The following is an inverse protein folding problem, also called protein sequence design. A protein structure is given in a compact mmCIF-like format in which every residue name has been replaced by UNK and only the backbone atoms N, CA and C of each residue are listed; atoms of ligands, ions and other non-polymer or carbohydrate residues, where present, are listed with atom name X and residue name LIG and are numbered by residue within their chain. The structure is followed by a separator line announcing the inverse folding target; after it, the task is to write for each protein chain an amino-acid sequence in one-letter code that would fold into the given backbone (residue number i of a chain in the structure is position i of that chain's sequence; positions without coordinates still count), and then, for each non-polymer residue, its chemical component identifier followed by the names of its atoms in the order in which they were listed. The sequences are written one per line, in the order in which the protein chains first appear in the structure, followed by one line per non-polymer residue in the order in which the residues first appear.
data_IF_853565287487
#
_entry.id   IF_853565287487
#
_cell.length_a   1.000
_cell.length_b   1.000
_cell.length_c   1.000
_cell.angle_alpha   90.00
_cell.angle_beta   90.00
_cell.angle_gamma   90.00
#
_symmetry.space_group_name_H-M   'P 1'
#
loop_
_entity.id
_entity.type
_entity.pdbx_description
1 polymer ?
#
# COMPACT_ATOMS: atom_id res chain seq x y z
N UNK A 1 24.93 16.98 -17.07
CA UNK A 1 26.10 15.77 -16.92
C UNK A 1 26.31 15.08 -15.93
N UNK A 2 24.98 14.65 -14.95
CA UNK A 2 25.51 13.31 -14.05
C UNK A 2 25.26 12.12 -15.28
N UNK A 3 24.80 12.25 -16.40
CA UNK A 3 24.23 11.11 -16.72
C UNK A 3 25.60 10.24 -18.26
N UNK A 4 26.01 11.10 -18.46
CA UNK A 4 27.50 10.71 -18.88
C UNK A 4 28.54 9.87 -18.66
N UNK A 5 28.84 10.28 -17.31
CA UNK A 5 29.80 9.77 -15.96
C UNK A 5 29.22 9.02 -15.49
N UNK A 6 27.60 8.54 -15.45
CA UNK A 6 27.51 7.11 -15.00
C UNK A 6 27.30 6.08 -16.33
N UNK A 7 27.18 6.28 -17.46
CA UNK A 7 27.41 5.64 -18.30
C UNK A 7 28.76 5.03 -18.62
N UNK A 8 29.65 5.94 -18.47
CA UNK A 8 31.08 5.63 -18.76
C UNK A 8 31.33 4.43 -17.59
N UNK A 9 30.86 5.20 -16.24
CA UNK A 9 31.02 3.84 -15.29
C UNK A 9 30.69 2.68 -15.47
N UNK A 10 29.33 2.58 -15.53
CA UNK A 10 28.31 0.99 -16.08
C UNK A 10 28.91 0.37 -17.01
N UNK A 11 29.85 0.98 -17.96
CA UNK A 11 30.40 0.35 -19.59
C UNK A 11 31.88 0.27 -19.39
N UNK A 12 32.82 0.65 -17.68
CA UNK A 12 33.66 -0.27 -17.28
C UNK A 12 33.70 -1.08 -16.17
N UNK A 13 32.46 -1.36 -15.49
CA UNK A 13 32.09 -2.35 -14.40
C UNK A 13 31.38 -3.68 -15.62
N UNK A 14 31.46 -3.19 -16.93
CA UNK A 14 31.34 -4.49 -17.85
C UNK A 14 32.42 -4.95 -18.20
N UNK A 15 33.27 -3.97 -19.12
CA UNK A 15 34.50 -4.31 -19.44
C UNK A 15 35.80 -5.09 -19.22
N UNK A 16 35.80 -4.98 -17.80
CA UNK A 16 36.60 -5.00 -16.36
C UNK A 16 36.33 -6.69 -16.30
N UNK A 17 35.47 -7.70 -16.10
CA UNK A 17 35.69 -9.22 -15.91
C UNK A 17 35.36 -9.88 -17.34
N UNK A 18 35.23 -8.67 -18.38
CA UNK A 18 35.21 -9.36 -19.98
C UNK A 18 37.04 -9.43 -20.44
N UNK A 19 37.87 -8.61 -19.79
CA UNK A 19 39.52 -8.55 -19.95
C UNK A 19 40.00 -9.33 -18.57
N UNK A 20 39.28 -9.92 -18.37
CA UNK A 20 39.79 -11.00 -17.29
C UNK A 20 39.67 -12.47 -17.62
N UNK A 21 38.53 -12.37 -18.13
CA UNK A 21 38.47 -13.87 -19.00
C UNK A 21 38.44 -13.99 -20.06
N UNK A 22 38.63 -13.18 -21.11
CA UNK A 22 39.36 -13.32 -22.75
C UNK A 22 40.67 -12.72 -22.69
N UNK A 23 41.47 -13.19 -22.73
CA UNK A 23 42.77 -12.70 -22.30
C UNK A 23 43.58 -12.17 -23.81
N UNK A 24 42.72 -12.24 -25.68
CA UNK A 24 43.36 -11.45 -26.65
C UNK A 24 42.87 -10.49 -26.93
N UNK A 25 41.99 -9.68 -25.95
CA UNK A 25 41.78 -8.36 -26.30
C UNK A 25 43.22 -7.18 -26.13
N UNK A 26 44.30 -7.73 -24.84
CA UNK A 26 44.64 -7.11 -24.69
C UNK A 26 45.68 -6.64 -25.72
N UNK A 27 46.28 -7.21 -26.27
CA UNK A 27 47.07 -7.09 -27.70
C UNK A 27 46.80 -5.68 -28.91
N UNK A 28 45.55 -5.55 -28.43
CA UNK A 28 45.47 -4.05 -29.29
C UNK A 28 46.15 -2.94 -28.36
N UNK A 29 46.27 -3.20 -26.99
CA UNK A 29 46.87 -1.93 -26.52
C UNK A 29 48.43 -2.86 -26.23
N UNK A 30 49.56 -1.90 -26.96
CA UNK A 30 51.17 -1.80 -26.95
C UNK A 30 51.83 -2.13 -25.59
N UNK A 31 51.10 -3.09 -24.84
CA UNK A 31 51.90 -3.22 -23.27
C UNK A 31 52.63 -4.69 -23.42
N UNK A 32 54.19 -4.03 -23.19
CA UNK A 32 54.89 -5.39 -22.85
C UNK A 32 54.45 -6.22 -21.74
N UNK A 33 54.11 -7.61 -22.05
CA UNK A 33 54.20 -8.77 -21.07
C UNK A 33 53.92 -8.28 -19.36
N UNK A 34 52.64 -7.54 -19.20
CA UNK A 34 52.31 -7.70 -17.51
C UNK A 34 52.04 -8.68 -16.83
N UNK A 35 52.80 -8.16 -15.95
CA UNK A 35 52.54 -9.83 -15.04
C UNK A 35 51.14 -9.65 -14.11
N UNK A 36 50.29 -10.52 -13.73
CA UNK A 36 49.06 -10.70 -13.25
C UNK A 36 49.03 -9.76 -12.22
N UNK A 37 50.16 -9.19 -11.24
CA UNK A 37 50.15 -8.61 -9.87
C UNK A 37 50.00 -6.91 -10.62
N UNK A 38 51.30 -7.15 -11.63
CA UNK A 38 50.98 -5.74 -12.06
C UNK A 38 49.33 -4.73 -12.53
N UNK A 39 48.64 -5.62 -13.37
CA UNK A 39 47.09 -5.28 -13.74
C UNK A 39 46.16 -5.04 -12.40
N UNK A 40 46.43 -5.88 -11.60
CA UNK A 40 45.69 -5.60 -10.39
C UNK A 40 46.23 -4.61 -9.68
N UNK A 41 47.22 -4.14 -9.69
CA UNK A 41 47.70 -2.77 -9.03
C UNK A 41 47.15 -1.71 -10.07
N UNK A 42 47.45 -1.55 -10.94
CA UNK A 42 46.69 -0.46 -11.98
C UNK A 42 45.90 -0.59 -11.83
N UNK A 43 44.82 -1.75 -12.27
CA UNK A 43 43.30 -1.51 -12.36
C UNK A 43 42.51 -1.41 -11.25
N UNK A 44 43.19 -1.48 -10.06
CA UNK A 44 42.90 -1.36 -8.48
C UNK A 44 43.19 0.42 -8.07
N UNK A 45 44.24 0.75 -8.38
CA UNK A 45 44.38 2.48 -8.27
C UNK A 45 43.87 2.52 -8.88
N UNK A 46 43.31 2.38 -9.81
CA UNK A 46 42.24 3.55 -11.11
C UNK A 46 40.93 3.33 -10.19
N UNK A 47 40.10 2.04 -9.73
CA UNK A 47 39.36 2.04 -9.49
C UNK A 47 38.81 2.52 -8.22
N UNK A 48 39.63 2.59 -6.95
CA UNK A 48 39.84 3.50 -5.76
C UNK A 48 39.88 4.78 -5.73
N UNK A 49 40.68 5.53 -7.25
CA UNK A 49 40.53 7.10 -7.51
C UNK A 49 39.30 6.99 -7.87
N UNK A 50 38.92 6.52 -8.61
CA UNK A 50 37.39 6.91 -9.08
C UNK A 50 36.12 6.74 -7.98
N UNK A 51 36.45 6.11 -6.95
CA UNK A 51 35.55 6.09 -5.96
C UNK A 51 35.54 7.50 -5.40
N UNK A 52 36.71 7.72 -4.82
CA UNK A 52 37.43 8.94 -4.37
C UNK A 52 36.85 10.21 -5.00
N UNK A 53 36.95 10.54 -6.37
CA UNK A 53 36.80 11.09 -7.25
C UNK A 53 34.74 11.58 -6.86
N UNK A 54 34.59 10.65 -7.26
CA UNK A 54 32.68 10.27 -7.20
C UNK A 54 32.50 10.84 -5.92
N UNK A 55 32.76 10.51 -4.57
CA UNK A 55 32.54 11.10 -3.55
C UNK A 55 32.54 12.58 -3.21
N UNK A 56 33.71 13.02 -3.87
CA UNK A 56 34.22 14.27 -3.83
C UNK A 56 32.48 14.97 -4.70
N UNK A 57 32.94 14.38 -5.54
CA UNK A 57 31.52 14.90 -6.35
C UNK A 57 30.72 15.19 -6.05
N UNK A 58 29.75 13.90 -5.04
CA UNK A 58 28.58 13.94 -4.53
C UNK A 58 28.77 15.01 -2.86
N UNK A 59 29.99 15.32 -2.45
CA UNK A 59 30.06 15.71 -1.28
C UNK A 59 29.88 17.56 -1.71
N UNK A 60 30.81 17.72 -3.39
CA UNK A 60 30.25 18.90 -3.59
C UNK A 60 28.98 19.30 -3.81
N UNK A 61 28.11 18.58 -4.41
CA UNK A 61 26.70 18.96 -5.04
C UNK A 61 26.04 18.91 -3.80
N UNK A 62 26.29 18.46 -2.75
CA UNK A 62 25.54 18.96 -1.48
C UNK A 62 25.66 19.96 -0.68
N UNK A 63 26.89 20.64 -1.19
CA UNK A 63 27.06 22.02 -0.33
C UNK A 63 26.65 23.45 -1.18
N UNK A 64 25.85 22.77 -2.36
CA UNK A 64 25.29 23.71 -3.56
C UNK A 64 23.85 24.43 -3.11
N UNK A 65 23.53 23.44 -2.06
CA UNK A 65 21.81 23.92 -1.65
C UNK A 65 21.84 24.59 -0.25
N UNK A 66 22.90 25.91 -0.20
CA UNK A 66 22.60 26.95 0.83
C UNK A 66 22.14 27.99 0.18
N UNK A 67 20.71 27.79 -0.40
CA UNK A 67 20.12 29.12 -1.03
C UNK A 67 19.54 29.92 0.11
N UNK A 68 20.37 30.75 0.74
CA UNK A 68 19.95 32.28 1.40
C UNK A 68 19.13 31.80 2.29
N UNK A 69 18.87 31.24 3.35
CA UNK A 69 17.72 32.31 4.44
C UNK A 69 18.19 34.00 4.48
N UNK A 70 17.68 34.62 4.15
CA UNK A 70 17.47 36.28 3.94
C UNK A 70 16.20 36.22 5.26
N UNK A 71 17.43 36.48 6.51
CA UNK A 71 17.16 36.94 7.65
C UNK A 71 16.64 38.18 7.32
N UNK A 72 14.97 38.07 7.32
CA UNK A 72 14.02 39.01 7.90
C UNK A 72 13.64 39.86 8.86
N UNK A 73 14.40 40.13 9.72
CA UNK A 73 14.01 40.97 11.03
C UNK A 73 13.35 42.56 10.64
N UNK A 74 11.88 42.14 10.15
CA UNK A 74 11.22 43.29 10.44
C UNK A 74 10.10 42.82 11.23
N UNK A 75 9.60 43.30 12.84
CA UNK A 75 8.66 43.34 13.65
C UNK A 75 7.48 43.71 12.78
N UNK A 76 6.53 42.79 13.46
CA UNK A 76 5.06 42.59 12.56
C UNK A 76 4.33 44.33 12.93
N UNK A 77 4.48 45.21 12.88
CA UNK A 77 3.11 46.07 12.39
C UNK A 77 1.94 45.59 12.47
N UNK A 78 1.14 45.39 13.28
CA UNK A 78 0.09 44.58 12.86
C UNK A 78 -1.06 45.66 11.82
N UNK A 79 -1.01 45.50 10.47
CA UNK A 79 -1.66 45.76 9.92
C UNK A 79 -3.33 45.24 9.93
N UNK A 80 -4.38 45.44 10.45
CA UNK A 80 -5.42 44.66 9.89
C UNK A 80 -6.15 44.50 8.32
N UNK A 81 -5.35 42.88 8.00
CA UNK A 81 -6.06 42.42 6.75
C UNK A 81 -7.07 41.82 7.09
N UNK A 82 -8.07 43.09 6.31
CA UNK A 82 -9.40 42.48 6.66
C UNK A 82 -9.84 41.20 6.04
N UNK A 83 -10.43 40.34 6.83
CA UNK A 83 -11.00 38.83 6.56
C UNK A 83 -11.81 38.72 5.46
N UNK A 84 -11.04 38.88 4.91
CA UNK A 84 -11.53 37.79 3.13
C UNK A 84 -11.43 36.56 3.29
N UNK A 85 -13.10 36.36 3.74
CA UNK A 85 -13.66 35.57 3.86
C UNK A 85 -13.11 34.24 2.46
N UNK A 86 -12.00 33.39 2.62
CA UNK A 86 -11.71 32.24 2.19
C UNK A 86 -13.00 31.33 1.57
N UNK A 87 -13.75 31.97 1.17
CA UNK A 87 -14.78 30.59 0.34
C UNK A 87 -14.17 29.58 -0.13
N UNK A 88 -14.67 28.05 0.28
CA UNK A 88 -13.89 27.28 -0.32
C UNK A 88 -14.27 27.05 -1.37
N UNK A 89 -13.26 26.55 -2.21
CA UNK A 89 -13.43 26.82 -3.78
C UNK A 89 -14.11 25.31 -4.01
N UNK A 90 -15.40 25.76 -4.18
CA UNK A 90 -16.43 24.83 -4.72
C UNK A 90 -16.14 24.35 -5.87
N UNK A 91 -15.19 23.24 -6.35
CA UNK A 91 -15.25 23.36 -7.79
C UNK A 91 -16.19 22.29 -8.18
N UNK A 92 -17.37 23.22 -9.26
CA UNK A 92 -18.65 22.71 -9.80
C UNK A 92 -18.23 21.74 -10.21
N UNK A 93 -19.57 20.35 -9.59
CA UNK A 93 -19.71 18.96 -10.22
C UNK A 93 -19.98 19.41 -12.07
N UNK A 94 -19.10 18.12 -12.51
CA UNK A 94 -19.27 18.63 -13.94
C UNK A 94 -20.57 18.66 -15.06
N UNK A 95 -21.04 19.27 -15.90
CA UNK A 95 -22.36 19.67 -16.43
C UNK A 95 -23.52 18.06 -16.65
N UNK A 96 -22.47 17.55 -16.86
CA UNK A 96 -23.13 16.44 -17.79
C UNK A 96 -23.18 14.79 -16.72
N UNK A 97 -23.87 14.96 -15.53
CA UNK A 97 -24.03 13.60 -14.77
C UNK A 97 -25.49 12.72 -14.74
N UNK A 98 -25.36 11.85 -15.07
CA UNK A 98 -26.69 10.79 -15.18
C UNK A 98 -26.64 10.52 -13.67
N UNK A 99 -27.98 10.71 -13.47
CA UNK A 99 -28.68 10.50 -12.19
C UNK A 99 -28.93 9.27 -12.00
N UNK A 100 -28.40 8.48 -11.15
CA UNK A 100 -29.18 7.14 -10.73
C UNK A 100 -29.33 6.86 -8.85
N UNK A 101 -30.03 6.35 -8.48
CA UNK A 101 -29.99 5.60 -7.25
C UNK A 101 -29.29 4.69 -6.64
N UNK A 102 -28.14 4.84 -5.71
CA UNK A 102 -27.87 3.61 -5.33
C UNK A 102 -28.84 2.33 -4.68
N UNK A 103 -29.05 1.59 -4.92
CA UNK A 103 -29.59 0.41 -4.27
C UNK A 103 -28.48 0.13 -2.67
N UNK A 104 -27.60 -0.80 -2.94
CA UNK A 104 -26.78 -0.81 -2.10
C UNK A 104 -25.18 -1.12 -2.60
N UNK A 105 -24.25 -0.63 -1.67
CA UNK A 105 -22.71 -1.27 -1.94
C UNK A 105 -22.28 -2.39 -1.93
N UNK A 106 -21.52 -2.96 -2.58
CA UNK A 106 -21.30 -4.26 -3.02
C UNK A 106 -19.93 -4.33 -2.11
N UNK A 107 -19.03 -3.74 -2.63
CA UNK A 107 -17.64 -3.10 -1.95
C UNK A 107 -17.59 -1.78 -2.00
N UNK A 108 -15.40 -1.88 -1.43
CA UNK A 108 -15.30 -0.56 -1.50
C UNK A 108 -15.54 0.49 -2.52
N UNK A 109 -15.34 0.13 -4.03
CA UNK A 109 -15.19 1.10 -4.88
C UNK A 109 -16.33 0.52 -5.72
N UNK A 110 -17.17 -0.63 -5.77
CA UNK A 110 -18.62 -0.95 -6.46
C UNK A 110 -19.91 -1.06 -5.88
N UNK A 111 -20.80 -0.56 -6.53
CA UNK A 111 -22.07 -0.29 -6.18
C UNK A 111 -22.99 -0.72 -7.17
N UNK A 112 -24.71 -1.02 -6.58
CA UNK A 112 -25.08 -1.62 -7.62
C UNK A 112 -26.78 -0.73 -7.30
N UNK A 113 -27.40 -0.17 -8.66
CA UNK A 113 -28.37 0.67 -8.51
C UNK A 113 -30.00 0.36 -8.82
N UNK A 114 -30.33 1.26 -8.21
CA UNK A 114 -32.47 0.22 -8.51
C UNK A 114 -32.26 -0.19 -9.57
N UNK A 115 -31.91 -0.01 -10.70
CA UNK A 115 -32.32 -0.48 -12.15
C UNK A 115 -31.30 -1.97 -12.68
N UNK A 116 -30.52 -2.22 -11.12
CA UNK A 116 -29.56 -3.44 -11.33
C UNK A 116 -28.56 -3.46 -12.51
N UNK A 117 -28.20 -2.49 -12.81
CA UNK A 117 -26.44 -1.77 -13.65
C UNK A 117 -25.68 -2.01 -12.08
N UNK A 118 -24.56 -2.80 -12.45
CA UNK A 118 -23.31 -2.44 -11.09
C UNK A 118 -22.19 -1.49 -11.69
N UNK A 119 -21.93 -0.61 -11.02
CA UNK A 119 -20.76 0.58 -11.36
C UNK A 119 -19.57 -0.20 -10.62
N UNK A 120 -18.56 0.20 -11.04
CA UNK A 120 -16.99 0.35 -11.08
C UNK A 120 -16.35 1.72 -10.93
N UNK A 121 -16.01 2.17 -10.24
CA UNK A 121 -15.40 3.31 -9.68
C UNK A 121 -14.00 3.20 -10.43
N UNK A 122 -13.97 4.31 -11.20
CA UNK A 122 -12.48 4.33 -12.39
C UNK A 122 -11.49 4.90 -11.38
N UNK A 123 -10.41 4.47 -11.60
CA UNK A 123 -8.96 5.17 -11.12
C UNK A 123 -8.70 4.74 -10.01
N UNK A 124 -9.27 3.97 -8.98
CA UNK A 124 -9.14 3.24 -7.84
C UNK A 124 -9.36 2.20 -7.47
N UNK A 125 -8.54 1.61 -6.65
CA UNK A 125 -8.47 0.32 -5.93
C UNK A 125 -8.97 -0.08 -4.39
N UNK A 126 -10.13 -0.29 -4.20
CA UNK A 126 -10.28 -0.92 -2.85
C UNK A 126 -9.70 -2.35 -1.89
N UNK A 127 -9.08 -2.11 -1.26
CA UNK A 127 -8.96 -3.79 -0.32
C UNK A 127 -10.28 -4.52 -0.59
N UNK A 128 -10.23 -5.98 -1.20
CA UNK A 128 -11.37 -6.48 -1.37
C UNK A 128 -11.48 -7.26 0.00
N UNK A 129 -12.82 -7.20 -0.17
CA UNK A 129 -13.95 -7.86 1.56
C UNK A 129 -15.12 -9.12 1.03
N UNK A 130 -14.91 -9.32 -0.19
CA UNK A 130 -16.24 -10.19 -0.49
C UNK A 130 -15.68 -11.01 -1.18
N UNK A 131 -14.65 -11.19 -1.77
CA UNK A 131 -14.01 -12.76 -2.52
C UNK A 131 -13.76 -13.89 -2.09
N UNK A 132 -14.26 -14.80 -1.98
CA UNK A 132 -14.43 -16.11 -0.89
C UNK A 132 -13.37 -16.96 -1.01
N UNK A 133 -12.40 -16.81 -2.75
CA UNK A 133 -11.05 -16.84 -2.58
C UNK A 133 -10.05 -16.61 -2.30
N UNK A 134 -10.21 -15.05 -1.41
CA UNK A 134 -8.95 -14.56 -1.09
C UNK A 134 -9.60 -14.05 0.40
N UNK A 135 -8.68 -13.77 1.51
CA UNK A 135 -8.58 -13.45 2.84
C UNK A 135 -8.95 -12.40 2.58
N UNK A 136 -10.11 -11.52 3.73
CA UNK A 136 -10.19 -10.06 3.52
C UNK A 136 -9.23 -9.39 4.06
N UNK A 137 -8.78 -8.35 2.50
CA UNK A 137 -7.68 -7.50 2.79
C UNK A 137 -7.79 -6.26 4.37
N UNK A 138 -6.34 -6.58 4.48
CA UNK A 138 -6.79 -5.25 5.65
C UNK A 138 -7.59 -3.92 4.93
N UNK A 139 -8.22 -3.20 6.24
CA UNK A 139 -9.19 -2.16 6.04
C UNK A 139 -10.18 -2.84 5.06
N UNK A 140 -10.69 -3.62 4.24
CA UNK A 140 -11.87 -3.78 3.63
C UNK A 140 -13.43 -3.52 3.61
N UNK A 141 -13.45 -3.70 5.15
CA UNK A 141 -14.58 -3.53 5.87
C UNK A 141 -14.95 -1.99 6.00
N UNK A 142 -13.74 -1.70 6.35
CA UNK A 142 -13.93 0.12 6.53
C UNK A 142 -14.10 0.82 5.07
N UNK A 143 -13.58 0.11 4.50
CA UNK A 143 -13.90 1.01 2.83
C UNK A 143 -15.12 0.45 2.49
N UNK A 144 -15.71 -0.42 2.48
CA UNK A 144 -16.87 -0.97 2.38
C UNK A 144 -17.74 0.14 3.00
N UNK A 145 -17.47 -0.07 4.60
CA UNK A 145 -18.71 1.28 5.17
C UNK A 145 -18.42 2.46 4.98
N UNK A 146 -17.57 3.09 4.56
CA UNK A 146 -17.36 4.43 4.05
C UNK A 146 -18.25 5.06 2.81
N UNK A 147 -17.72 3.74 1.90
CA UNK A 147 -18.55 3.79 1.24
C UNK A 147 -20.10 3.78 1.09
N UNK A 148 -20.72 3.04 1.86
CA UNK A 148 -22.17 3.02 2.11
C UNK A 148 -22.58 4.10 2.76
N UNK A 149 -21.74 4.76 3.85
CA UNK A 149 -22.23 6.10 4.39
C UNK A 149 -22.18 6.97 3.51
N UNK A 150 -21.63 7.14 2.71
CA UNK A 150 -21.33 7.86 1.42
C UNK A 150 -22.40 7.96 0.20
N UNK A 151 -22.52 6.71 -0.40
CA UNK A 151 -23.42 6.67 -1.35
C UNK A 151 -24.69 5.74 -1.09
N UNK A 152 -24.79 5.11 0.18
CA UNK A 152 -26.24 4.02 0.03
C UNK A 152 -27.36 4.62 0.27
N UNK A 153 -28.61 3.81 -0.70
CA UNK A 153 -29.70 4.61 -0.44
C UNK A 153 -30.25 6.13 -1.46
N UNK A 154 -28.46 6.51 -1.73
CA UNK A 154 -28.78 8.15 -2.38
C UNK A 154 -28.64 8.32 -3.75
N UNK A 155 -29.03 9.49 -3.97
CA UNK A 155 -29.02 9.71 -5.90
C UNK A 155 -27.29 10.18 -5.95
N UNK A 156 -26.66 9.86 -6.87
CA UNK A 156 -25.30 9.99 -7.27
C UNK A 156 -25.57 10.31 -8.58
N UNK A 157 -24.26 11.33 -8.95
CA UNK A 157 -24.20 11.45 -10.08
C UNK A 157 -23.28 10.62 -10.68
N UNK A 158 -23.21 10.54 -12.31
CA UNK A 158 -22.57 9.03 -13.08
C UNK A 158 -21.93 9.84 -13.99
N UNK A 159 -20.34 9.72 -13.96
CA UNK A 159 -19.70 10.26 -15.20
C UNK A 159 -18.75 9.19 -15.82
N UNK A 160 -19.08 8.85 -16.97
CA UNK A 160 -18.10 8.24 -17.86
C UNK A 160 -17.06 8.72 -18.12
N UNK A 161 -15.70 8.11 -18.28
CA UNK A 161 -15.01 8.16 -19.24
C UNK A 161 -14.42 7.97 -20.25
N UNK A 162 -14.00 7.11 -21.23
CA UNK A 162 -13.80 6.37 -22.16
C UNK A 162 -14.82 5.14 -22.62
N UNK A 163 -14.04 4.32 -22.00
CA UNK A 163 -14.56 3.04 -22.02
C UNK A 163 -15.93 2.98 -21.09
N UNK A 164 -17.10 2.39 -21.70
CA UNK A 164 -18.33 1.98 -21.24
C UNK A 164 -18.24 1.35 -20.20
N UNK A 165 -17.87 -0.27 -19.95
CA UNK A 165 -18.01 -1.45 -19.34
C UNK A 165 -16.42 -2.21 -19.55
N UNK A 166 -16.34 -2.53 -17.75
CA UNK A 166 -14.88 -3.67 -18.21
C UNK A 166 -15.68 -4.73 -18.28
N UNK A 167 -14.77 -5.99 -18.77
CA UNK A 167 -14.89 -6.98 -18.47
C UNK A 167 -15.64 -7.71 -18.32
N UNK A 168 -16.65 -7.52 -16.94
CA UNK A 168 -17.53 -8.36 -16.16
C UNK A 168 -18.74 -7.51 -16.22
N UNK A 169 -19.02 -6.44 -17.48
CA UNK A 169 -19.88 -5.68 -17.61
C UNK A 169 -20.78 -5.08 -16.94
N UNK A 170 -19.66 -4.79 -15.65
CA UNK A 170 -20.16 -3.23 -14.97
C UNK A 170 -19.35 -2.03 -15.93
N UNK A 171 -20.71 -1.12 -15.02
CA UNK A 171 -19.87 0.51 -15.95
C UNK A 171 -19.18 1.00 -15.15
N UNK A 172 -18.48 1.50 -16.12
CA UNK A 172 -17.22 2.55 -15.88
C UNK A 172 -17.81 4.03 -14.93
N UNK A 173 -17.66 4.24 -14.12
CA UNK A 173 -18.07 5.47 -13.89
C UNK A 173 -16.85 5.84 -12.65
N UNK A 174 -16.89 7.66 -12.82
CA UNK A 174 -16.70 8.22 -11.57
C UNK A 174 -18.33 8.78 -10.99
N UNK A 175 -18.31 8.78 -9.82
CA UNK A 175 -19.21 8.72 -8.98
C UNK A 175 -19.07 10.25 -8.06
N UNK A 176 -19.97 11.08 -8.27
CA UNK A 176 -20.25 12.18 -7.47
C UNK A 176 -21.59 12.18 -6.55
N UNK A 177 -21.34 12.75 -5.52
CA UNK A 177 -22.29 12.79 -4.50
C UNK A 177 -22.50 14.57 -4.42
N UNK A 178 -23.69 14.82 -4.76
CA UNK A 178 -23.33 16.23 -4.94
C UNK A 178 -22.27 17.13 -5.54
N UNK A 179 -21.64 17.95 -5.03
CA UNK A 179 -20.40 18.43 -5.45
C UNK A 179 -19.14 17.32 -5.27
N UNK A 180 -18.96 16.26 -4.55
CA UNK A 180 -17.91 15.51 -4.23
C UNK A 180 -17.52 14.77 -5.05
N UNK A 181 -16.59 14.42 -5.47
CA UNK A 181 -16.21 13.43 -6.28
C UNK A 181 -15.51 12.01 -5.24
N UNK A 182 -16.64 11.32 -5.04
CA UNK A 182 -16.34 10.17 -4.08
C UNK A 182 -15.58 9.18 -4.15
N UNK A 183 -14.69 9.26 -5.60
CA UNK A 183 -13.53 8.36 -5.81
C UNK A 183 -12.23 9.02 -5.37
N UNK A 184 -12.11 10.16 -5.31
CA UNK A 184 -11.04 11.05 -4.81
C UNK A 184 -11.29 11.34 -2.90
N UNK A 185 -12.47 11.37 -2.71
CA UNK A 185 -12.41 11.11 -0.89
C UNK A 185 -12.20 9.78 -0.50
N UNK A 186 -12.45 8.87 -1.06
CA UNK A 186 -12.10 7.80 -0.35
C UNK A 186 -10.48 7.15 -0.37
N UNK A 187 -9.69 7.58 -1.87
CA UNK A 187 -8.54 7.77 -2.02
C UNK A 187 -7.80 9.00 -0.81
N UNK A 188 -8.57 10.13 -0.74
CA UNK A 188 -7.70 11.15 0.05
C UNK A 188 -8.16 10.46 1.88
N UNK A 189 -9.39 10.01 2.27
CA UNK A 189 -9.49 9.21 3.63
C UNK A 189 -8.64 7.85 3.60
N UNK A 190 -8.16 7.69 2.40
CA UNK A 190 -6.72 6.39 2.98
C UNK A 190 -7.93 4.97 2.76
N UNK A 191 -8.84 4.99 1.78
CA UNK A 191 -9.65 3.66 2.07
C UNK A 191 -9.73 2.94 0.33
N UNK A 192 -8.72 3.94 -0.49
CA UNK A 192 -8.37 2.93 -1.58
C UNK A 192 -6.97 3.91 -1.91
N UNK A 193 -6.24 3.04 -3.14
CA UNK A 193 -5.26 3.01 -3.76
C UNK A 193 -5.68 3.98 -4.98
N UNK A 194 -4.97 4.49 -5.25
CA UNK A 194 -4.90 5.45 -7.08
C UNK A 194 -4.31 4.09 -7.62
N UNK A 195 -5.23 3.61 -9.24
CA UNK A 195 -4.93 2.29 -9.88
C UNK A 195 -5.10 3.07 -11.20
N UNK A 196 -4.39 3.02 -12.19
CA UNK A 196 -4.61 3.52 -13.28
C UNK A 196 -5.03 2.39 -14.49
N UNK A 197 -6.05 2.69 -15.24
CA UNK A 197 -6.28 1.58 -16.04
C UNK A 197 -6.91 2.62 -17.41
N UNK A 198 -5.73 2.91 -18.71
CA UNK A 198 -5.72 3.59 -19.90
C UNK A 198 -7.03 2.95 -20.48
N UNK A 199 -7.91 3.31 -20.96
CA UNK A 199 -7.63 4.90 -21.53
C UNK A 199 -8.95 5.77 -20.50
N UNK A 200 -9.09 5.17 -19.28
CA UNK A 200 -10.19 5.87 -18.14
C UNK A 200 -9.18 6.37 -17.84
N UNK A 201 -8.05 8.01 -17.88
CA UNK A 201 -7.36 8.07 -16.68
C UNK A 201 -7.37 9.54 -16.14
N UNK A 202 -8.92 10.10 -16.75
CA UNK A 202 -9.17 11.88 -16.71
C UNK A 202 -9.03 12.60 -15.38
N UNK A 203 -8.69 11.60 -13.94
CA UNK A 203 -8.90 11.93 -12.53
C UNK A 203 -7.28 11.49 -12.49
N UNK A 204 -6.30 11.19 -13.31
CA UNK A 204 -5.57 10.30 -12.37
C UNK A 204 -4.61 10.70 -11.40
N UNK A 205 -4.01 12.08 -11.74
CA UNK A 205 -3.50 13.13 -11.58
C UNK A 205 -3.87 13.20 -9.91
N UNK A 206 -5.01 13.57 -10.21
CA UNK A 206 -6.09 14.10 -8.75
C UNK A 206 -6.29 13.03 -7.53
N UNK A 207 -6.26 11.33 -7.83
CA UNK A 207 -6.19 10.82 -7.22
C UNK A 207 -4.56 10.18 -6.87
N UNK A 208 -3.44 10.42 -7.17
CA UNK A 208 -2.32 10.13 -6.88
C UNK A 208 -1.76 11.13 -6.13
N UNK A 209 -2.48 12.44 -6.08
CA UNK A 209 -2.19 13.52 -5.25
C UNK A 209 -3.21 12.96 -4.13
N UNK A 210 -4.07 12.68 -4.03
CA UNK A 210 -5.18 12.34 -3.24
C UNK A 210 -4.11 11.29 -2.40
N UNK A 211 -4.03 10.41 -2.84
CA UNK A 211 -2.96 9.35 -2.17
C UNK A 211 -1.79 9.79 -1.83
N UNK A 212 -0.99 10.37 -2.18
CA UNK A 212 -0.08 10.92 -1.52
C UNK A 212 -0.52 11.92 -0.20
N UNK A 213 -0.88 12.73 0.11
CA UNK A 213 -1.96 13.22 0.95
C UNK A 213 -2.29 11.96 1.93
N UNK A 214 -3.05 11.00 1.48
CA UNK A 214 -3.44 9.82 3.09
C UNK A 214 -2.15 9.60 3.05
N UNK A 215 -0.57 9.20 2.48
CA UNK A 215 0.29 8.63 2.81
C UNK A 215 0.66 9.54 3.94
N UNK A 216 0.76 10.64 3.54
CA UNK A 216 1.68 11.79 4.61
C UNK A 216 1.19 11.91 6.15
N UNK A 217 -0.49 11.75 5.93
CA UNK A 217 -1.06 11.99 6.88
C UNK A 217 -1.67 10.59 7.84
N UNK A 218 -0.83 9.91 7.62
CA UNK A 218 -1.07 8.10 7.72
C UNK A 218 -2.98 7.64 8.03
N UNK A 219 -3.42 7.88 6.83
CA UNK A 219 -4.71 7.47 6.71
C UNK A 219 -5.23 6.18 6.19
N UNK A 220 -5.74 5.51 6.93
CA UNK A 220 -6.58 4.02 6.84
C UNK A 220 -5.48 3.33 6.65
N UNK A 221 -5.08 2.70 4.82
CA UNK A 221 -4.49 2.12 4.35
C UNK A 221 -3.16 2.20 5.06
N UNK A 222 -2.91 3.75 4.76
CA UNK A 222 -1.15 3.98 5.32
C UNK A 222 -1.08 4.32 7.04
N UNK A 223 -2.17 3.98 7.69
CA UNK A 223 -1.68 3.70 9.33
C UNK A 223 -1.31 2.26 9.60
N UNK A 224 -1.25 2.82 11.14
CA UNK A 224 -0.32 0.99 11.61
C UNK A 224 -0.60 0.08 11.05
N UNK A 225 -2.28 0.07 11.36
CA UNK A 225 -3.22 -0.96 11.28
C UNK A 225 -3.20 -1.94 10.19
N UNK A 226 -2.61 -1.51 9.43
CA UNK A 226 -2.03 -2.71 8.17
C UNK A 226 -0.63 -2.51 7.53
N UNK A 227 0.18 -2.02 8.40
CA UNK A 227 1.38 -2.32 8.32
C UNK A 227 2.34 -3.32 9.12
N UNK A 228 1.02 -4.23 10.21
CA UNK A 228 1.61 -4.97 10.45
C UNK A 228 1.33 -6.59 10.10
N UNK A 229 2.51 -6.47 9.08
CA UNK A 229 2.58 -7.89 7.96
C UNK A 229 3.18 -8.73 9.18
N UNK A 230 2.99 -10.10 10.00
CA UNK A 230 3.75 -11.03 10.37
C UNK A 230 4.83 -11.00 10.17
N UNK A 231 6.18 -10.18 10.48
CA UNK A 231 7.10 -10.76 10.47
C UNK A 231 7.70 -11.67 11.26
N UNK A 232 7.66 -12.91 10.62
CA UNK A 232 7.90 -14.13 10.90
C UNK A 232 9.59 -13.94 10.72
N UNK A 233 10.48 -12.95 11.64
CA UNK A 233 11.93 -12.92 11.46
C UNK A 233 12.06 -12.42 12.58
N UNK A 234 12.62 -13.32 13.66
CA UNK A 234 13.39 -13.37 14.78
C UNK A 234 12.79 -14.03 16.06
N UNK A 235 12.20 -15.36 16.08
CA UNK A 235 11.87 -16.66 17.37
C UNK A 235 12.48 -17.51 16.25
N UNK A 236 13.52 -17.70 15.52
CA UNK A 236 13.79 -19.39 15.03
C UNK A 236 15.62 -19.41 16.30
N UNK A 237 14.94 -19.70 17.72
CA UNK A 237 15.95 -20.44 18.96
C UNK A 237 15.84 -21.71 19.08
N UNK A 238 16.18 -22.51 18.38
CA UNK A 238 16.25 -23.86 18.76
C UNK A 238 15.72 -24.23 19.93
N UNK A 239 14.79 -24.84 20.59
CA UNK A 239 15.15 -25.55 21.14
C UNK A 239 16.02 -26.77 21.63
N UNK A 240 17.55 -26.99 21.80
CA UNK A 240 18.42 -28.19 22.54
C UNK A 240 17.58 -28.62 23.25
N UNK A 241 17.47 -30.47 22.87
CA UNK A 241 16.87 -31.44 23.66
C UNK A 241 17.95 -31.65 25.07
N UNK A 242 17.08 -31.58 26.37
CA UNK A 242 17.99 -32.39 27.18
C UNK A 242 16.88 -32.68 28.09
N UNK A 243 16.91 -33.46 29.51
CA UNK A 243 15.81 -33.98 30.14
C UNK A 243 15.98 -33.47 31.68
N UNK A 244 14.53 -33.84 32.38
CA UNK A 244 14.81 -34.79 33.65
C UNK A 244 13.65 -34.28 34.73
N UNK A 245 12.78 -34.88 35.30
CA UNK A 245 12.18 -35.14 36.54
C UNK A 245 11.48 -33.79 37.24
N UNK A 246 9.98 -34.03 37.12
CA UNK A 246 9.66 -34.48 38.32
C UNK A 246 9.08 -33.39 39.41
N UNK A 247 7.89 -33.73 39.44
CA UNK A 247 6.97 -33.16 41.02
C UNK A 247 5.62 -31.62 41.02
N UNK A 248 4.91 -32.24 41.34
CA UNK A 248 3.85 -31.05 41.33
C UNK A 248 3.61 -30.26 42.34
N UNK A 249 3.17 -28.92 42.17
CA UNK A 249 1.74 -28.61 42.83
C UNK A 249 1.39 -26.96 42.60
N UNK A 250 0.44 -27.13 43.12
CA UNK A 250 -0.69 -26.15 42.43
C UNK A 250 -0.29 -24.33 42.83
N UNK A 251 -0.19 -24.01 41.40
CA UNK A 251 -0.97 -22.37 41.28
C UNK A 251 -1.74 -21.77 40.29
N UNK A 252 -2.89 -21.53 40.52
CA UNK A 252 -3.79 -20.91 39.48
C UNK A 252 -3.60 -20.10 38.17
N UNK A 253 -3.39 -20.58 37.08
CA UNK A 253 -3.02 -19.35 36.07
C UNK A 253 -3.85 -20.04 34.54
N UNK A 254 -4.75 -18.82 34.52
CA UNK A 254 -5.62 -18.81 33.06
C UNK A 254 -4.61 -19.49 32.10
N UNK A 255 -4.74 -20.45 31.19
CA UNK A 255 -3.82 -21.03 30.08
C UNK A 255 -4.76 -20.48 29.02
N UNK A 256 -3.57 -19.64 28.28
CA UNK A 256 -3.52 -19.07 26.79
C UNK A 256 -3.54 -20.74 26.31
N UNK A 257 -4.37 -21.20 25.81
CA UNK A 257 -4.28 -22.23 25.03
C UNK A 257 -4.59 -21.48 23.43
N UNK A 258 -3.57 -21.64 23.03
CA UNK A 258 -3.46 -21.60 21.89
C UNK A 258 -3.89 -22.09 20.87
N UNK A 259 -5.23 -22.34 20.42
CA UNK A 259 -5.65 -23.11 19.53
C UNK A 259 -5.24 -22.97 18.31
N UNK A 260 -5.26 -24.01 17.55
CA UNK A 260 -4.93 -23.89 16.24
C UNK A 260 -6.02 -23.62 15.17
N UNK A 261 -5.97 -23.12 13.89
CA UNK A 261 -7.04 -22.76 13.23
C UNK A 261 -7.13 -23.97 12.40
N UNK A 262 -8.57 -24.45 12.33
CA UNK A 262 -9.48 -26.12 12.05
C UNK A 262 -10.66 -25.88 11.73
N UNK A 263 -11.13 -25.44 10.40
CA UNK A 263 -11.99 -25.08 10.24
C UNK A 263 -12.87 -26.35 10.10
N UNK A 264 -12.49 -27.36 9.94
CA UNK A 264 -12.70 -28.47 9.59
C UNK A 264 -13.02 -29.36 10.85
N UNK A 265 -13.11 -28.99 11.96
CA UNK A 265 -13.62 -29.45 13.68
C UNK A 265 -15.26 -28.76 13.65
N UNK A 266 -16.06 -29.96 13.83
CA UNK A 266 -17.57 -29.60 14.71
C UNK A 266 -17.69 -28.55 15.86
N UNK A 267 -18.25 -28.71 16.21
CA UNK A 267 -18.84 -28.15 17.67
C UNK A 267 -18.51 -29.00 18.56
N UNK A 268 -19.27 -30.43 18.44
CA UNK A 268 -18.79 -31.72 19.40
C UNK A 268 -17.72 -31.56 19.71
N UNK A 269 -16.54 -31.22 19.87
CA UNK A 269 -15.18 -31.59 19.15
C UNK A 269 -14.19 -30.42 19.35
N UNK A 270 -14.84 -29.12 20.30
CA UNK A 270 -14.26 -28.34 20.67
C UNK A 270 -14.56 -27.96 21.88
N UNK A 271 -13.85 -26.78 22.67
CA UNK A 271 -14.22 -26.49 23.93
C UNK A 271 -14.96 -25.20 23.53
N UNK A 272 -15.51 -24.68 24.14
CA UNK A 272 -15.96 -22.99 23.85
C UNK A 272 -15.24 -21.98 23.93
N UNK A 273 -13.93 -21.99 24.09
CA UNK A 273 -12.82 -21.07 24.08
C UNK A 273 -12.64 -21.16 22.90
N UNK A 274 -12.49 -22.89 22.14
CA UNK A 274 -11.46 -23.40 21.18
C UNK A 274 -13.15 -22.78 19.85
N UNK A 275 -13.53 -22.74 20.17
CA UNK A 275 -15.17 -21.71 19.24
C UNK A 275 -15.01 -20.59 19.26
N UNK A 276 -15.03 -20.17 19.86
CA UNK A 276 -14.93 -18.89 19.89
C UNK A 276 -13.65 -18.22 19.15
N UNK A 277 -12.47 -18.98 19.48
CA UNK A 277 -11.16 -18.72 18.93
C UNK A 277 -11.65 -18.94 17.30
N UNK A 278 -11.69 -20.11 17.07
CA UNK A 278 -12.38 -20.99 15.93
C UNK A 278 -12.48 -19.85 14.94
N UNK A 279 -13.96 -18.92 15.47
CA UNK A 279 -15.11 -18.28 14.82
C UNK A 279 -14.46 -16.66 14.94
N UNK A 280 -14.35 -16.47 15.60
CA UNK A 280 -13.40 -15.17 16.25
C UNK A 280 -11.76 -14.49 14.98
N UNK A 281 -10.88 -15.23 15.76
CA UNK A 281 -9.99 -15.30 15.52
C UNK A 281 -9.39 -16.47 13.73
N UNK A 282 -10.02 -17.52 13.56
CA UNK A 282 -10.19 -18.43 12.05
C UNK A 282 -10.91 -18.25 11.56
N UNK A 283 -11.89 -17.54 11.19
CA UNK A 283 -12.97 -16.80 10.59
C UNK A 283 -13.95 -18.24 9.93
N UNK A 284 -14.30 -19.22 10.74
CA UNK A 284 -14.63 -20.72 11.05
C UNK A 284 -16.19 -20.38 11.03
N UNK A 285 -16.68 -19.59 10.12
CA UNK A 285 -18.11 -18.69 10.30
C UNK A 285 -19.55 -20.27 9.84
N UNK A 286 -19.01 -21.49 9.41
CA UNK A 286 -20.01 -22.20 9.85
C UNK A 286 -20.52 -22.47 11.34
N UNK A 287 -19.89 -22.18 12.06
CA UNK A 287 -19.88 -22.16 14.18
C UNK A 287 -20.79 -21.25 14.47
N UNK A 288 -21.38 -20.17 13.98
CA UNK A 288 -22.24 -18.91 13.95
C UNK A 288 -23.74 -19.37 13.26
N UNK A 289 -24.31 -20.30 13.57
CA UNK A 289 -25.40 -20.49 12.22
C UNK A 289 -26.45 -19.58 12.37
N UNK A 290 -26.59 -18.32 13.43
CA UNK A 290 -27.72 -17.35 13.42
C UNK A 290 -27.05 -15.60 13.39
N UNK A 291 -25.64 -15.81 12.96
CA UNK A 291 -24.95 -14.73 13.16
C UNK A 291 -24.96 -13.49 14.09
N UNK A 292 -24.91 -13.99 15.47
CA UNK A 292 -24.91 -13.35 16.42
C UNK A 292 -23.71 -13.16 16.98
N UNK A 293 -22.77 -13.30 16.70
CA UNK A 293 -21.18 -13.81 16.93
C UNK A 293 -20.71 -14.58 18.18
N UNK A 294 -21.97 -15.62 18.58
CA UNK A 294 -20.79 -16.46 19.32
C UNK A 294 -21.28 -18.12 18.88
N UNK A 295 -20.27 -18.49 18.74
CA UNK A 295 -19.64 -20.03 18.54
C UNK A 295 -20.32 -21.20 19.16
N UNK A 296 -21.07 -21.90 18.58
CA UNK A 296 -21.85 -22.92 18.64
C UNK A 296 -22.79 -22.78 19.90
N UNK A 297 -23.66 -22.04 19.90
CA UNK A 297 -25.14 -21.89 20.80
C UNK A 297 -25.75 -23.02 21.03
N UNK A 298 -25.62 -23.65 20.47
CA UNK A 298 -26.44 -24.90 20.83
C UNK A 298 -25.56 -25.90 22.25
N UNK A 299 -24.03 -26.01 22.62
CA UNK A 299 -23.37 -26.27 23.09
C UNK A 299 -22.86 -25.37 24.25
N UNK A 300 -22.79 -23.67 24.08
CA UNK A 300 -21.75 -22.86 24.44
C UNK A 300 -22.96 -21.58 25.37
N UNK A 301 -24.12 -21.69 25.38
CA UNK A 301 -25.18 -21.09 26.43
C UNK A 301 -25.11 -21.91 27.69
#
# INVERSE_FOLDING_TARGET
MVGLSVLLFLLFLILLPIGLLWPPILSLFHIPNPTRKKVFIIFGSSLLASFILMGIIVSLSKNNLQVAETKITQAPTVVPIPSSIVEPSITPAPLNLELATVKRVIDGDTISLENGKVIRYIGIDTPEAVDPRKPVQCYAKEASARNKELVEGQIVGLEKDVSETDKYGRLLRYVYKDNILVNELLVKEGYAKSSSYPPDIKYQEKFRLAEQEARENNRGLWGEACLITPTISQIFSTPTKSQVGGVQTQQSQTQSESYACNCSKTCPNMSCAEAQYQLTVCGCGARDADKDEIACDSQCQ
#
